data_IF_443692312673
#
_entry.id   IF_443692312673
#
_cell.length_a   1.000
_cell.length_b   1.000
_cell.length_c   1.000
_cell.angle_alpha   90.00
_cell.angle_beta   90.00
_cell.angle_gamma   90.00
#
_symmetry.space_group_name_H-M   'P 1'
#
loop_
_entity.id
_entity.type
_entity.pdbx_description
1 polymer ?
#
# COMPACT_ATOMS: atom_id res chain seq x y z
N UNK A 1 -27.58 -13.40 -6.03
CA UNK A 1 -26.66 -13.10 -4.89
C UNK A 1 -25.97 -14.40 -4.54
N UNK A 2 -24.60 -14.25 -4.36
CA UNK A 2 -23.83 -15.74 -3.97
C UNK A 2 -24.65 -15.41 -2.22
N UNK A 3 -24.71 -16.59 -1.75
CA UNK A 3 -25.42 -17.10 -0.48
C UNK A 3 -24.56 -18.16 0.62
N UNK A 4 -24.73 -17.62 1.57
CA UNK A 4 -24.45 -19.09 2.40
C UNK A 4 -23.10 -19.61 1.88
N UNK A 5 -23.10 -21.26 2.13
CA UNK A 5 -21.81 -21.76 1.70
C UNK A 5 -20.97 -21.77 0.70
N UNK A 6 -21.60 -20.96 -0.61
CA UNK A 6 -21.01 -20.66 -1.58
C UNK A 6 -19.90 -19.42 -1.62
N UNK A 7 -20.57 -18.33 -0.82
CA UNK A 7 -20.31 -17.06 -0.44
C UNK A 7 -19.14 -16.88 0.08
N UNK A 8 -19.02 -18.40 1.68
CA UNK A 8 -18.26 -18.10 2.74
C UNK A 8 -16.89 -19.09 1.67
N UNK A 9 -17.37 -19.83 1.22
CA UNK A 9 -16.18 -20.39 0.23
C UNK A 9 -14.87 -19.77 -0.63
N UNK A 10 -16.01 -19.04 -1.40
CA UNK A 10 -15.29 -17.82 -1.93
C UNK A 10 -14.57 -16.63 -1.34
N UNK A 11 -15.17 -15.97 -0.59
CA UNK A 11 -14.52 -15.09 0.55
C UNK A 11 -13.43 -15.69 1.41
N UNK A 12 -13.10 -17.19 1.70
CA UNK A 12 -11.97 -17.94 1.98
C UNK A 12 -11.12 -17.76 1.08
N UNK A 13 -11.46 -18.12 -0.12
CA UNK A 13 -10.46 -18.56 -1.15
C UNK A 13 -10.08 -17.50 -1.64
N UNK A 14 -10.50 -15.93 -1.41
CA UNK A 14 -9.81 -14.75 -1.49
C UNK A 14 -9.49 -14.18 -0.44
N UNK A 15 -9.79 -15.03 0.55
CA UNK A 15 -9.10 -14.25 1.92
C UNK A 15 -7.09 -14.93 1.93
N UNK A 16 -7.32 -16.22 1.29
CA UNK A 16 -6.48 -16.81 1.61
C UNK A 16 -4.66 -16.32 0.43
N UNK A 17 -5.38 -16.10 -0.61
CA UNK A 17 -4.73 -15.86 -1.81
C UNK A 17 -4.30 -14.11 -1.35
N UNK A 18 -5.54 -13.27 -0.70
CA UNK A 18 -5.18 -11.78 -0.36
C UNK A 18 -3.32 -11.85 0.50
N UNK A 19 -3.50 -13.07 1.48
CA UNK A 19 -2.75 -13.16 2.55
C UNK A 19 -1.25 -13.89 1.70
N UNK A 20 -1.61 -14.80 0.85
CA UNK A 20 -0.21 -15.17 0.43
C UNK A 20 0.39 -14.14 -0.30
N UNK A 21 -0.50 -13.18 -1.13
CA UNK A 21 0.34 -12.02 -1.88
C UNK A 21 0.67 -11.64 -0.93
N UNK A 22 0.23 -10.95 0.09
CA UNK A 22 0.28 -9.60 0.98
C UNK A 22 1.48 -10.52 1.86
N UNK A 23 2.09 -11.53 1.87
CA UNK A 23 3.47 -12.05 2.31
C UNK A 23 4.38 -11.83 1.44
N UNK A 24 4.30 -12.64 0.08
CA UNK A 24 5.05 -12.45 -1.10
C UNK A 24 5.51 -11.29 -1.06
N UNK A 25 4.79 -10.24 -1.58
CA UNK A 25 4.90 -8.71 -1.73
C UNK A 25 6.22 -8.03 -0.65
N UNK A 26 5.77 -8.59 0.61
CA UNK A 26 6.76 -7.93 2.09
C UNK A 26 8.11 -8.85 1.76
N UNK A 27 7.88 -10.05 1.61
CA UNK A 27 9.39 -10.64 1.86
C UNK A 27 10.31 -10.54 0.30
N UNK A 28 9.25 -9.64 -1.01
CA UNK A 28 9.95 -9.63 -2.25
C UNK A 28 11.04 -7.86 -1.69
N UNK A 29 9.85 -7.19 -1.19
CA UNK A 29 10.31 -5.66 -0.96
C UNK A 29 11.79 -5.83 0.36
N UNK A 30 11.78 -6.71 1.16
CA UNK A 30 12.07 -6.93 1.73
C UNK A 30 13.86 -7.28 1.60
N UNK A 31 13.97 -8.38 0.41
CA UNK A 31 15.06 -8.77 -0.28
C UNK A 31 15.53 -7.99 -1.37
N UNK A 32 14.55 -7.39 -1.70
CA UNK A 32 15.31 -5.63 -2.88
C UNK A 32 15.62 -5.31 -1.45
N UNK A 33 15.42 -4.24 -0.75
CA UNK A 33 16.19 -3.71 0.25
C UNK A 33 17.31 -4.16 0.73
N UNK A 34 17.65 -5.60 1.38
CA UNK A 34 19.03 -5.45 2.13
C UNK A 34 19.78 -5.63 0.45
N UNK A 35 19.54 -6.30 -0.04
CA UNK A 35 20.13 -5.95 -1.61
C UNK A 35 20.84 -4.47 -1.99
N UNK A 36 19.83 -3.17 -1.68
CA UNK A 36 19.98 -1.90 -2.01
C UNK A 36 21.01 -1.48 -0.80
N UNK A 37 20.94 -1.89 -0.16
CA UNK A 37 21.80 -1.20 1.16
C UNK A 37 23.09 -2.49 1.73
N UNK A 38 24.16 -1.54 1.78
CA UNK A 38 25.55 -2.23 2.15
C UNK A 38 25.16 -3.41 3.43
N UNK A 39 25.58 -4.17 3.69
CA UNK A 39 25.69 -5.30 4.65
C UNK A 39 25.67 -4.98 6.30
N UNK A 40 26.44 -3.75 6.19
CA UNK A 40 27.01 -2.39 7.59
C UNK A 40 25.46 -2.46 7.91
N UNK A 41 24.66 -1.53 7.07
CA UNK A 41 23.52 -0.37 7.29
C UNK A 41 22.34 -0.86 7.61
N UNK A 42 22.56 -2.39 6.96
CA UNK A 42 21.11 -3.44 6.47
C UNK A 42 20.69 -3.28 8.10
N UNK A 43 20.72 -3.50 9.43
CA UNK A 43 19.81 -3.14 10.71
C UNK A 43 19.52 -1.90 10.58
N UNK A 44 19.78 -0.86 10.28
CA UNK A 44 18.94 0.50 10.05
C UNK A 44 18.06 0.88 9.72
N UNK A 45 18.48 0.70 7.85
CA UNK A 45 17.97 0.45 6.93
C UNK A 45 16.43 -0.51 7.12
N UNK A 46 16.48 -1.68 7.43
CA UNK A 46 15.07 -2.49 7.59
C UNK A 46 14.18 -1.76 8.98
N UNK A 47 15.34 -1.07 10.09
CA UNK A 47 14.50 -0.54 11.55
C UNK A 47 13.79 0.54 10.85
N UNK A 48 14.63 1.94 9.80
CA UNK A 48 13.40 2.41 8.97
C UNK A 48 12.44 1.94 8.38
N UNK A 49 12.35 1.60 7.59
CA UNK A 49 11.33 0.26 6.76
C UNK A 49 10.22 0.14 8.01
N UNK A 50 10.53 -0.43 8.95
CA UNK A 50 9.70 -1.27 9.87
C UNK A 50 9.09 0.12 10.80
N UNK A 51 10.00 1.20 10.79
CA UNK A 51 9.16 2.62 11.77
C UNK A 51 8.11 2.48 10.29
N UNK A 52 8.81 2.68 9.21
CA UNK A 52 7.34 3.57 8.22
C UNK A 52 6.44 3.00 8.26
N UNK A 53 6.61 1.96 7.77
CA UNK A 53 5.90 0.83 7.84
C UNK A 53 4.50 0.87 9.28
N UNK A 54 4.74 0.82 10.54
CA UNK A 54 3.95 0.50 11.40
C UNK A 54 3.58 1.98 11.75
N UNK A 55 4.30 3.07 11.24
CA UNK A 55 3.13 4.68 11.65
C UNK A 55 2.35 4.89 10.32
N UNK A 56 2.51 4.02 9.12
CA UNK A 56 1.45 4.14 8.02
C UNK A 56 0.45 3.40 8.67
N UNK A 57 1.13 1.69 9.21
CA UNK A 57 -0.07 0.81 9.60
C UNK A 57 -1.28 1.49 10.86
N UNK A 58 -0.76 2.17 11.50
CA UNK A 58 -1.49 3.26 12.66
C UNK A 58 -2.36 4.18 12.24
N UNK A 59 -1.91 5.18 10.99
CA UNK A 59 -2.41 5.96 10.56
C UNK A 59 -4.00 5.59 9.65
N UNK A 60 -3.12 4.29 9.15
CA UNK A 60 -4.75 3.64 8.08
C UNK A 60 -5.89 3.55 8.53
N UNK A 61 -6.05 3.07 9.80
CA UNK A 61 -7.25 2.91 10.34
C UNK A 61 -7.88 4.12 11.20
N UNK A 62 -6.93 4.83 11.35
CA UNK A 62 -7.30 6.70 12.39
C UNK A 62 -8.16 7.32 11.10
N UNK A 63 -7.43 7.26 9.84
CA UNK A 63 -7.80 7.97 8.36
C UNK A 63 -9.02 7.64 7.91
N UNK A 64 -8.68 6.05 7.99
CA UNK A 64 -10.32 5.31 7.24
C UNK A 64 -11.48 5.44 8.03
N UNK A 65 -11.42 5.60 9.42
CA UNK A 65 -12.21 5.59 10.33
C UNK A 65 -13.06 6.93 10.20
N UNK A 66 -11.85 8.17 10.20
CA UNK A 66 -12.30 9.19 10.20
C UNK A 66 -13.38 9.88 8.45
N UNK A 67 -12.63 9.26 8.00
CA UNK A 67 -13.47 9.57 6.48
C UNK A 67 -14.61 8.19 6.53
N UNK A 68 -15.01 7.26 7.21
CA UNK A 68 -16.17 6.79 6.91
C UNK A 68 -17.25 7.33 7.97
N UNK A 69 -16.68 7.95 9.69
CA UNK A 69 -17.14 8.68 9.72
C UNK A 69 -17.98 9.83 9.65
N UNK A 70 -17.46 10.43 8.91
CA UNK A 70 -17.61 11.52 7.56
C UNK A 70 -18.83 11.09 6.92
N UNK A 71 -18.48 9.88 5.88
CA UNK A 71 -19.14 9.38 5.17
C UNK A 71 -20.49 9.12 5.73
N UNK A 72 -20.65 8.85 7.07
CA UNK A 72 -22.44 8.07 7.16
C UNK A 72 -22.55 9.41 8.05
N UNK A 73 -22.08 10.50 8.50
CA UNK A 73 -22.55 12.12 8.91
C UNK A 73 -23.44 12.52 7.40
N UNK A 74 -23.14 12.54 6.45
CA UNK A 74 -23.62 12.92 5.12
C UNK A 74 -24.54 11.97 3.89
N UNK A 75 -25.23 11.33 4.49
CA UNK A 75 -26.09 10.54 3.57
C UNK A 75 -26.66 11.10 2.68
N UNK A 76 -27.34 11.54 3.58
CA UNK A 76 -28.37 12.54 2.74
C UNK A 76 -27.90 13.83 1.60
N UNK A 77 -26.45 13.75 1.21
CA UNK A 77 -25.85 14.74 0.47
C UNK A 77 -26.24 14.47 -1.06
N UNK A 78 -26.51 15.95 -1.40
CA UNK A 78 -26.72 15.41 -3.17
C UNK A 78 -25.62 14.68 -3.93
N UNK A 79 -24.27 14.77 -3.06
CA UNK A 79 -23.41 14.44 -4.08
C UNK A 79 -22.20 13.59 -3.02
N UNK A 80 -21.71 12.57 -3.76
CA UNK A 80 -21.27 12.14 -2.98
C UNK A 80 -21.63 11.22 -1.72
N UNK A 81 -23.00 10.64 -1.57
CA UNK A 81 -23.71 10.72 -0.66
C UNK A 81 -22.88 9.20 0.19
N UNK A 82 -22.80 8.83 1.42
CA UNK A 82 -22.68 8.19 2.14
C UNK A 82 -21.19 7.05 1.96
N UNK A 83 -21.97 5.74 1.22
CA UNK A 83 -20.32 5.28 1.13
C UNK A 83 -20.23 5.57 0.13
N UNK A 84 -20.19 5.83 -1.05
CA UNK A 84 -19.58 6.46 -2.66
C UNK A 84 -18.58 7.44 -2.27
N UNK A 85 -18.52 8.39 -1.07
CA UNK A 85 -17.36 9.01 0.01
C UNK A 85 -16.40 8.66 0.15
N UNK A 86 -16.83 7.28 0.44
CA UNK A 86 -15.44 6.01 0.79
C UNK A 86 -14.60 5.82 -0.15
N UNK A 87 -15.36 5.23 -1.35
CA UNK A 87 -14.79 4.91 -2.39
C UNK A 87 -14.26 5.77 -2.81
N UNK A 88 -14.50 7.24 -3.52
CA UNK A 88 -14.00 8.19 -3.85
C UNK A 88 -12.59 8.50 -3.09
N UNK A 89 -12.50 8.57 -2.15
CA UNK A 89 -11.33 8.67 -1.38
C UNK A 89 -10.35 7.56 -1.51
N UNK A 90 -10.69 6.31 -1.69
CA UNK A 90 -9.92 5.18 -1.59
C UNK A 90 -9.61 5.00 -3.06
N UNK A 91 -10.10 5.47 -4.20
CA UNK A 91 -10.07 5.18 -5.61
C UNK A 91 -8.85 6.53 -5.97
N UNK A 92 -8.78 7.45 -5.45
CA UNK A 92 -7.89 8.56 -5.14
C UNK A 92 -6.80 8.32 -4.41
N UNK A 93 -6.47 8.00 -3.39
CA UNK A 93 -5.68 7.87 -2.80
C UNK A 93 -4.69 6.33 -3.58
N UNK A 94 -5.49 5.36 -4.01
CA UNK A 94 -5.06 4.03 -5.14
C UNK A 94 -4.42 5.14 -6.20
N UNK A 95 -5.13 5.93 -6.87
CA UNK A 95 -4.52 6.32 -8.60
C UNK A 95 -3.68 7.72 -8.07
N UNK A 96 -3.03 8.05 -7.01
CA UNK A 96 -1.98 8.85 -6.77
C UNK A 96 -1.07 7.67 -6.32
N UNK A 97 -1.14 6.70 -5.59
CA UNK A 97 -0.21 5.65 -5.27
C UNK A 97 0.35 5.35 -6.75
N UNK A 98 -0.77 4.76 -7.85
CA UNK A 98 -0.40 4.37 -8.99
C UNK A 98 0.52 5.52 -9.81
N UNK A 99 0.17 6.74 -10.06
CA UNK A 99 0.59 8.50 -10.15
C UNK A 99 2.31 8.39 -9.57
N UNK A 100 2.46 7.89 -8.46
CA UNK A 100 3.54 7.96 -7.87
C UNK A 100 4.57 6.91 -8.93
N UNK A 101 3.80 5.28 -9.15
CA UNK A 101 5.09 4.71 -9.94
C UNK A 101 5.32 4.91 -11.16
N UNK A 102 5.08 5.66 -11.49
CA UNK A 102 5.52 6.36 -12.66
C UNK A 102 6.89 6.77 -12.56
N UNK A 103 7.61 6.24 -13.82
CA UNK A 103 9.07 6.47 -13.92
C UNK A 103 9.46 8.12 -13.26
N UNK A 104 8.74 9.23 -13.68
CA UNK A 104 9.17 10.59 -13.73
C UNK A 104 9.34 10.81 -11.95
N UNK A 105 8.68 10.12 -10.96
CA UNK A 105 8.83 9.94 -9.88
C UNK A 105 9.17 8.93 -8.77
N UNK A 106 9.79 8.00 -9.98
CA UNK A 106 10.61 6.71 -9.31
C UNK A 106 12.13 7.56 -9.65
N UNK A 107 13.06 7.76 -9.05
CA UNK A 107 14.22 8.28 -9.26
C UNK A 107 15.07 7.31 -10.04
N UNK A 108 15.44 6.92 -10.98
CA UNK A 108 16.23 6.58 -11.72
C UNK A 108 17.57 6.65 -10.88
N UNK A 109 18.57 5.33 -10.59
CA UNK A 109 20.25 5.84 -10.04
C UNK A 109 20.47 5.79 -11.49
N UNK A 110 21.17 7.44 -11.71
CA UNK A 110 22.00 7.73 -12.84
C UNK A 110 23.73 6.72 -12.60
N UNK A 111 23.41 5.97 -13.53
CA UNK A 111 24.47 5.20 -13.60
C UNK A 111 25.91 5.83 -14.10
N UNK A 112 25.94 6.19 -13.11
CA UNK A 112 27.76 6.82 -12.86
C UNK A 112 28.66 6.01 -13.90
N UNK A 113 28.79 6.01 -15.30
CA UNK A 113 29.53 5.16 -15.98
C UNK A 113 31.16 5.34 -15.55
N UNK A 114 31.55 4.00 -14.92
CA UNK A 114 33.00 4.50 -15.17
C UNK A 114 33.91 4.66 -16.12
N UNK A 115 33.90 6.24 -15.95
CA UNK A 115 35.17 6.66 -17.04
C UNK A 115 35.60 7.57 -16.29
N UNK A 116 37.02 6.26 -15.30
CA UNK A 116 38.27 6.51 -14.77
C UNK A 116 38.80 5.16 -14.67
N UNK A 117 38.97 4.54 -16.23
CA UNK A 117 40.13 3.62 -16.43
C UNK A 117 40.94 4.55 -17.64
N UNK A 118 41.57 5.44 -17.30
CA UNK A 118 42.99 6.19 -17.97
C UNK A 118 43.47 6.58 -17.11
#
# INVERSE_FOLDING_TARGET
>A
MLSGITLYTVISIASVLKNVMAVTIKTGIFLIQNRAVEQHQRGAANGISMTAMSFCKAVGPAAGGAILTWSQKRRDASFLPGSQMVFFFLNLVEGLGILLLFKPFLGEKKNTHSDQLH
#
